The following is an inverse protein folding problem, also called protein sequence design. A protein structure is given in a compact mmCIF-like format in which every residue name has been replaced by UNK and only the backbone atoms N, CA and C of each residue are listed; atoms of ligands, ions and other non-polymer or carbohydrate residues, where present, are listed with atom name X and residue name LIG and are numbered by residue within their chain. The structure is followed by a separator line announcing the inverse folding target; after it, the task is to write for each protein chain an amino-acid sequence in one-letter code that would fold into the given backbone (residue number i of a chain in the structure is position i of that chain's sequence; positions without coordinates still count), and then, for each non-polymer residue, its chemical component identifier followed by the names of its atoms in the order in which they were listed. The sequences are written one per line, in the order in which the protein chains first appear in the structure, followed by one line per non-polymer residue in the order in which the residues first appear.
data_IF_531957582185
#
_entry.id   IF_531957582185
#
_cell.length_a   1.000
_cell.length_b   1.000
_cell.length_c   1.000
_cell.angle_alpha   90.00
_cell.angle_beta   90.00
_cell.angle_gamma   90.00
#
_symmetry.space_group_name_H-M   'P 1'
#
loop_
_entity.id
_entity.type
_entity.pdbx_description
1 polymer ?
#
# COMPACT_ATOMS: atom_id res chain seq x y z
N UNK A 1 29.21 15.88 15.08
CA UNK A 1 28.59 15.46 16.29
C UNK A 1 28.08 13.93 15.27
N UNK A 2 28.46 13.06 15.17
CA UNK A 2 28.46 11.59 15.22
C UNK A 2 27.00 11.11 16.05
N UNK A 3 25.67 11.25 16.22
CA UNK A 3 24.51 10.81 17.18
C UNK A 3 24.76 9.53 16.67
N UNK A 4 25.15 8.63 17.72
CA UNK A 4 25.63 6.96 17.90
C UNK A 4 24.43 6.65 17.77
N UNK A 5 23.33 6.01 17.32
CA UNK A 5 22.13 5.58 17.79
C UNK A 5 21.73 4.73 18.39
N UNK A 6 21.74 4.75 20.12
CA UNK A 6 21.71 3.90 21.43
C UNK A 6 20.59 2.80 20.69
N UNK A 7 20.85 1.44 20.90
CA UNK A 7 19.65 1.18 20.50
C UNK A 7 18.78 0.82 22.26
N UNK A 8 17.07 1.32 21.52
CA UNK A 8 15.95 1.54 22.85
C UNK A 8 16.39 0.42 23.45
N UNK A 9 16.95 -0.33 24.34
CA UNK A 9 16.79 -1.46 25.00
C UNK A 9 15.55 -1.75 25.24
N UNK A 10 14.63 -3.00 25.04
CA UNK A 10 13.56 -3.67 24.88
C UNK A 10 13.16 -4.73 24.33
N UNK A 11 12.15 -5.27 24.59
CA UNK A 11 11.76 -6.82 23.71
C UNK A 11 11.25 -5.74 22.57
N UNK A 12 11.07 -6.44 21.17
CA UNK A 12 10.81 -6.07 19.86
C UNK A 12 9.27 -6.75 19.92
N UNK A 13 8.83 -7.54 20.77
CA UNK A 13 7.70 -7.99 20.50
C UNK A 13 6.95 -7.02 21.50
N UNK A 14 6.82 -5.98 21.21
CA UNK A 14 5.53 -5.15 22.07
C UNK A 14 3.95 -5.88 21.47
N UNK A 15 3.16 -5.54 22.21
CA UNK A 15 1.63 -6.02 22.28
C UNK A 15 1.35 -5.30 20.90
N UNK A 16 1.64 -4.66 20.27
CA UNK A 16 0.85 -3.69 19.13
C UNK A 16 1.63 -4.71 17.78
N UNK A 17 3.00 -5.16 17.80
CA UNK A 17 3.63 -5.99 17.08
C UNK A 17 3.40 -6.66 17.14
N UNK A 18 2.81 -7.65 18.33
CA UNK A 18 2.42 -8.83 17.85
C UNK A 18 1.16 -8.98 17.47
N UNK A 19 -0.16 -7.86 17.71
CA UNK A 19 -0.78 -7.40 16.71
C UNK A 19 -0.80 -7.54 15.39
N UNK A 20 0.17 -6.59 14.68
CA UNK A 20 -0.02 -6.15 13.67
C UNK A 20 0.82 -7.76 13.24
N UNK A 21 1.90 -8.60 13.91
CA UNK A 21 2.19 -9.65 13.05
C UNK A 21 1.18 -10.84 12.48
N UNK A 22 0.14 -10.65 13.64
CA UNK A 22 -0.81 -11.34 13.34
C UNK A 22 -1.89 -11.70 12.81
N UNK A 23 -2.16 -10.04 12.04
CA UNK A 23 -2.65 -10.15 10.85
C UNK A 23 -2.03 -9.79 9.76
N UNK A 24 -0.70 -9.62 9.38
CA UNK A 24 0.39 -10.06 8.84
C UNK A 24 0.44 -11.66 8.31
N UNK A 25 0.80 -12.21 9.30
CA UNK A 25 0.27 -13.63 9.00
C UNK A 25 -0.90 -14.64 8.40
N UNK A 26 -2.02 -13.84 9.26
CA UNK A 26 -3.17 -14.24 8.48
C UNK A 26 -3.57 -13.45 6.89
N UNK A 27 -3.12 -12.16 6.57
CA UNK A 27 -2.76 -11.87 5.50
C UNK A 27 -2.29 -12.76 4.76
N UNK A 28 -1.11 -12.99 5.14
CA UNK A 28 -0.14 -14.03 3.86
C UNK A 28 -0.85 -15.38 3.65
N UNK A 29 -1.30 -15.95 4.59
CA UNK A 29 -1.91 -17.14 4.40
C UNK A 29 -3.41 -17.11 3.65
N UNK A 30 -4.05 -16.10 3.72
CA UNK A 30 -5.42 -15.80 2.83
C UNK A 30 -4.43 -15.63 1.06
N UNK A 31 -3.88 -14.95 1.14
CA UNK A 31 -2.73 -14.80 -0.37
C UNK A 31 -2.20 -16.20 -0.60
N UNK A 32 -2.20 -17.07 -0.07
CA UNK A 32 -1.43 -18.31 -0.24
C UNK A 32 -2.49 -19.60 -0.58
N UNK A 33 -3.98 -19.15 -0.07
CA UNK A 33 -5.23 -20.11 -0.08
C UNK A 33 -5.75 -19.38 -1.46
N UNK A 34 -5.66 -18.17 -1.75
CA UNK A 34 -6.30 -18.04 -3.14
C UNK A 34 -5.14 -18.73 -4.14
N UNK A 35 -3.79 -18.78 -4.06
CA UNK A 35 -3.36 -18.93 -4.80
C UNK A 35 -3.30 -20.40 -5.20
N UNK A 36 -3.73 -21.14 -4.09
CA UNK A 36 -4.13 -22.76 -3.98
C UNK A 36 -4.90 -23.09 -4.74
N UNK A 37 -6.59 -22.43 -3.81
CA UNK A 37 -7.83 -22.95 -4.24
C UNK A 37 -8.64 -21.84 -5.16
N UNK A 38 -7.62 -20.96 -5.72
CA UNK A 38 -7.86 -20.26 -7.04
C UNK A 38 -9.37 -18.81 -6.53
N UNK A 39 -9.29 -17.72 -7.26
CA UNK A 39 -10.24 -17.06 -7.34
C UNK A 39 -11.30 -17.12 -6.55
N UNK A 40 -12.58 -17.72 -7.57
CA UNK A 40 -13.67 -17.95 -6.58
C UNK A 40 -13.65 -18.11 -5.21
N UNK A 41 -12.95 -19.01 -4.83
CA UNK A 41 -13.17 -19.50 -3.41
C UNK A 41 -12.90 -18.30 -2.44
N UNK A 42 -12.23 -17.77 -2.77
CA UNK A 42 -11.82 -16.14 -2.44
C UNK A 42 -12.39 -14.62 -2.45
N UNK A 43 -13.10 -15.07 -3.36
CA UNK A 43 -13.77 -13.76 -4.11
C UNK A 43 -15.41 -13.65 -3.80
N UNK A 44 -15.68 -14.74 -4.64
CA UNK A 44 -17.21 -15.09 -4.89
C UNK A 44 -16.89 -14.90 -6.18
N UNK A 45 -15.93 -14.33 -7.18
CA UNK A 45 -16.19 -13.60 -8.40
C UNK A 45 -16.31 -15.32 -9.33
N UNK A 46 -17.31 -14.65 -10.42
CA UNK A 46 -17.50 -15.58 -11.27
C UNK A 46 -17.14 -15.29 -12.78
N UNK A 47 -17.37 -16.13 -14.05
CA UNK A 47 -16.56 -15.66 -15.32
C UNK A 47 -17.44 -14.29 -15.86
N UNK A 48 -18.63 -14.13 -15.29
CA UNK A 48 -19.18 -12.98 -15.35
C UNK A 48 -18.59 -11.39 -14.76
N UNK A 49 -17.91 -11.55 -13.97
CA UNK A 49 -17.65 -10.85 -13.18
C UNK A 49 -16.10 -11.11 -12.28
N UNK A 50 -15.08 -11.19 -13.53
CA UNK A 50 -13.68 -11.86 -12.90
C UNK A 50 -13.18 -10.64 -12.23
N UNK A 51 -13.45 -9.68 -11.63
CA UNK A 51 -12.56 -8.51 -11.39
C UNK A 51 -12.99 -7.95 -10.09
N UNK A 52 -14.76 -8.09 -10.10
CA UNK A 52 -15.64 -7.77 -9.04
C UNK A 52 -15.64 -6.76 -7.91
N UNK A 53 -15.21 -6.32 -6.72
CA UNK A 53 -15.27 -5.53 -5.94
C UNK A 53 -13.71 -4.79 -6.01
N UNK A 54 -13.28 -6.17 -5.86
CA UNK A 54 -11.25 -5.42 -5.91
C UNK A 54 -10.84 -4.74 -7.16
N UNK A 55 -11.09 -4.59 -7.93
CA UNK A 55 -10.63 -3.34 -8.93
C UNK A 55 -11.22 -1.98 -8.56
N UNK A 56 -12.72 -2.03 -7.88
CA UNK A 56 -12.91 -0.38 -7.54
C UNK A 56 -12.26 -0.19 -6.37
N UNK A 57 -11.83 -1.11 -5.47
CA UNK A 57 -11.08 -0.70 -4.15
C UNK A 57 -9.62 -1.10 -4.39
N UNK A 58 -8.88 -1.18 -5.00
CA UNK A 58 -7.30 -1.36 -4.66
C UNK A 58 -7.04 -0.94 -6.17
N UNK A 59 -7.39 -0.55 -7.38
CA UNK A 59 -6.93 0.00 -8.48
C UNK A 59 -7.58 1.22 -8.56
N UNK A 60 -8.97 1.63 -8.84
CA UNK A 60 -9.88 2.45 -8.57
C UNK A 60 -9.34 3.33 -7.16
N UNK A 61 -9.70 3.08 -6.25
CA UNK A 61 -9.45 3.84 -4.84
C UNK A 61 -8.00 4.12 -4.43
N UNK A 62 -7.55 2.90 -4.69
CA UNK A 62 -5.98 2.97 -4.03
C UNK A 62 -5.36 3.65 -4.83
N UNK A 63 -5.37 3.59 -6.59
CA UNK A 63 -4.47 4.37 -7.26
C UNK A 63 -4.86 5.74 -7.45
N UNK A 64 -6.19 6.10 -6.83
CA UNK A 64 -6.66 7.56 -6.75
C UNK A 64 -5.80 8.26 -5.72
N UNK A 65 -5.54 7.11 -4.60
CA UNK A 65 -4.79 7.91 -3.27
C UNK A 65 -3.37 7.93 -3.52
N UNK A 66 -2.69 7.27 -4.53
CA UNK A 66 -1.30 7.16 -4.90
C UNK A 66 -0.96 8.40 -5.41
N UNK A 67 -2.18 8.63 -6.34
CA UNK A 67 -1.89 9.94 -7.64
C UNK A 67 -2.11 11.62 -6.63
N UNK A 68 -2.55 11.50 -5.74
CA UNK A 68 -2.46 12.63 -4.55
C UNK A 68 -1.00 13.06 -4.40
N UNK A 69 -0.50 12.53 -4.48
CA UNK A 69 1.14 13.02 -4.19
C UNK A 69 1.62 13.39 -5.38
N UNK A 70 2.10 12.70 -6.42
CA UNK A 70 1.83 13.90 -7.69
C UNK A 70 1.57 14.86 -8.29
N UNK A 71 0.61 14.70 -8.26
CA UNK A 71 -0.84 15.58 -8.37
C UNK A 71 0.01 16.95 -7.34
N UNK A 72 0.23 17.08 -5.99
CA UNK A 72 0.50 17.93 -5.31
C UNK A 72 2.00 18.14 -5.57
N UNK A 73 2.55 17.42 -5.79
CA UNK A 73 4.08 18.11 -6.41
C UNK A 73 3.93 18.28 -7.60
N UNK A 74 3.41 18.37 -8.93
CA UNK A 74 2.79 19.25 -9.93
C UNK A 74 2.21 20.81 -9.78
N UNK A 75 1.52 20.80 -9.10
CA UNK A 75 0.92 22.14 -8.19
C UNK A 75 1.93 22.76 -7.27
N UNK A 76 2.55 22.43 -6.39
CA UNK A 76 3.61 23.16 -5.72
C UNK A 76 4.66 23.46 -7.25
N UNK A 77 4.99 22.73 -7.95
CA UNK A 77 6.44 23.39 -8.75
C UNK A 77 5.50 24.49 -9.93
N UNK A 78 4.02 23.50 -10.44
CA UNK A 78 3.87 24.56 -11.97
C UNK A 78 2.87 26.17 -11.63
N UNK A 79 2.01 25.40 -10.05
CA UNK A 79 1.42 27.14 -9.70
C UNK A 79 1.98 27.48 -8.64
N UNK A 80 2.82 27.12 -8.16
CA UNK A 80 2.85 28.01 -6.69
C UNK A 80 4.82 28.44 -6.48
N UNK A 81 5.74 27.81 -8.05
CA UNK A 81 6.90 27.80 -8.42
C UNK A 81 7.30 27.52 -6.73
N UNK A 82 7.29 26.36 -6.38
CA UNK A 82 7.88 25.70 -5.18
C UNK A 82 8.21 26.63 -3.56
N UNK A 83 7.26 27.38 -3.64
CA UNK A 83 7.23 27.96 -2.65
C UNK A 83 6.83 26.89 -1.22
N UNK A 84 5.88 25.71 -1.59
CA UNK A 84 5.79 24.32 -0.69
C UNK A 84 6.57 23.35 -0.67
N UNK A 85 8.13 23.62 -1.72
CA UNK A 85 8.99 22.83 -1.37
C UNK A 85 9.37 21.66 -0.46
N UNK A 86 8.46 21.85 0.85
CA UNK A 86 8.94 20.57 1.60
C UNK A 86 8.31 19.81 1.88
N UNK A 87 6.88 20.32 1.07
CA UNK A 87 5.70 19.38 1.07
C UNK A 87 6.10 17.95 0.28
N UNK A 88 6.28 18.50 -0.49
CA UNK A 88 6.66 17.46 -2.08
C UNK A 88 7.42 16.43 -1.65
N UNK A 89 8.36 16.36 -0.54
CA UNK A 89 9.69 15.11 0.04
C UNK A 89 8.18 13.85 0.76
N UNK A 90 7.72 14.24 1.27
CA UNK A 90 6.60 13.36 2.22
C UNK A 90 5.35 13.15 0.95
N UNK A 91 4.91 13.65 0.15
CA UNK A 91 4.07 13.88 -0.90
C UNK A 91 4.47 12.64 -2.02
N UNK A 92 5.85 12.85 -2.06
CA UNK A 92 6.07 12.11 -3.54
C UNK A 92 6.55 10.85 -2.98
N UNK A 93 7.08 10.47 -1.50
CA UNK A 93 6.88 9.23 -0.86
C UNK A 93 6.40 8.66 -0.65
N UNK A 94 5.01 8.86 -0.09
CA UNK A 94 4.09 8.92 0.30
C UNK A 94 3.35 8.10 -1.21
N UNK A 95 3.44 8.84 -2.70
CA UNK A 95 2.64 8.72 -3.72
C UNK A 95 3.47 7.48 -3.96
N UNK A 96 4.80 7.06 -4.40
CA UNK A 96 5.65 5.68 -4.43
C UNK A 96 5.22 4.88 -4.30
N UNK A 97 5.28 4.81 -2.58
CA UNK A 97 4.71 3.97 -1.75
C UNK A 97 3.30 2.70 -2.17
N UNK A 98 2.30 3.80 -2.35
CA UNK A 98 0.96 3.88 -2.82
C UNK A 98 0.71 2.78 -3.86
N UNK A 99 1.73 3.38 -5.29
CA UNK A 99 1.55 3.01 -6.30
C UNK A 99 2.21 1.58 -6.30
N UNK A 100 3.28 1.34 -5.52
CA UNK A 100 4.02 0.10 -5.55
C UNK A 100 3.02 -0.85 -5.16
N UNK A 101 1.97 -0.71 -3.87
CA UNK A 101 1.09 -1.24 -3.32
C UNK A 101 0.29 -1.88 -4.25
N UNK A 102 -0.42 -1.16 -4.84
CA UNK A 102 -1.46 -0.90 -5.93
C UNK A 102 -0.74 -1.71 -7.23
N UNK A 103 0.48 -1.76 -7.59
CA UNK A 103 1.02 -2.65 -8.49
C UNK A 103 1.39 -4.04 -8.44
N UNK A 104 1.44 -4.59 -6.92
CA UNK A 104 1.77 -5.75 -6.00
C UNK A 104 0.16 -6.48 -6.08
N UNK A 105 -0.81 -5.79 -5.79
CA UNK A 105 -1.88 -5.56 -5.16
C UNK A 105 -3.12 -6.39 -6.85
N UNK A 106 -2.59 -5.70 -8.03
CA UNK A 106 -2.97 -6.03 -9.51
C UNK A 106 -2.49 -7.32 -9.49
N UNK A 107 -1.03 -7.63 -9.71
CA UNK A 107 -0.16 -8.97 -9.55
C UNK A 107 -0.89 -9.96 -9.18
N UNK A 108 -1.57 -9.83 -7.77
CA UNK A 108 -1.73 -10.74 -6.61
C UNK A 108 -3.46 -10.97 -7.38
N UNK A 109 -4.31 -10.32 -8.16
CA UNK A 109 -5.37 -10.16 -8.66
C UNK A 109 -5.98 -10.87 -9.58
N UNK A 110 -4.85 -10.50 -10.44
CA UNK A 110 -4.72 -11.27 -11.75
C UNK A 110 -4.29 -12.61 -11.72
N UNK A 111 -5.20 -13.57 -11.54
CA UNK A 111 -4.82 -15.52 -11.81
C UNK A 111 -6.02 -15.97 -12.20
#
# INVERSE_FOLDING_TARGET
MSEESKPVGGNILTKPFKVLTAFLVLGAALVLYRYIFGIGAVSNMSDGYPWGIWIAYDVVVGTALGCGGYAMALLVYVANRGRYHPLVRSALVASVFGYTLAGVSIMVDIG
#
